data_IF_960059408659
#
_entry.id   IF_960059408659
#
_cell.length_a   1.000
_cell.length_b   1.000
_cell.length_c   1.000
_cell.angle_alpha   90.00
_cell.angle_beta   90.00
_cell.angle_gamma   90.00
#
_symmetry.space_group_name_H-M   'P 1'
#
loop_
_entity.id
_entity.type
_entity.pdbx_description
1 polymer ?
#
# COMPACT_ATOMS: atom_id res chain seq x y z
N UNK A 1 24.41 -11.61 12.20
CA UNK A 1 24.76 -13.21 12.72
C UNK A 1 25.73 -12.65 13.76
N UNK A 2 25.08 -12.80 14.96
CA UNK A 2 25.30 -12.49 16.33
C UNK A 2 26.19 -13.57 17.28
N UNK A 3 27.71 -13.73 17.26
CA UNK A 3 28.15 -14.49 17.93
C UNK A 3 27.96 -14.78 19.01
N UNK A 4 27.57 -16.58 19.41
CA UNK A 4 27.15 -17.03 20.56
C UNK A 4 27.91 -18.30 20.79
N UNK A 5 28.74 -18.41 22.16
CA UNK A 5 29.43 -19.57 22.00
C UNK A 5 28.29 -20.74 22.80
N UNK A 6 28.36 -22.00 22.22
CA UNK A 6 28.14 -22.98 22.35
C UNK A 6 27.79 -23.62 23.96
N UNK A 7 28.48 -23.16 25.12
CA UNK A 7 28.51 -23.26 26.39
C UNK A 7 27.28 -22.61 26.68
N UNK A 8 27.38 -21.36 26.58
CA UNK A 8 26.14 -20.52 26.76
C UNK A 8 24.59 -21.21 26.48
N UNK A 9 24.74 -22.30 25.73
CA UNK A 9 23.49 -22.74 25.16
C UNK A 9 23.34 -24.37 25.34
N UNK A 10 23.84 -24.83 26.29
CA UNK A 10 23.77 -26.07 26.64
C UNK A 10 22.77 -26.80 27.70
N UNK A 11 21.70 -25.55 28.10
CA UNK A 11 20.58 -25.40 29.26
C UNK A 11 19.46 -25.29 28.46
N UNK A 12 19.77 -24.50 26.98
CA UNK A 12 18.43 -23.92 26.09
C UNK A 12 18.14 -24.60 25.01
N UNK A 13 16.65 -25.09 24.81
CA UNK A 13 16.14 -25.83 23.29
C UNK A 13 16.18 -24.62 22.09
N UNK A 14 17.07 -24.50 21.47
CA UNK A 14 16.17 -23.31 20.22
C UNK A 14 15.02 -23.70 19.73
N UNK A 15 13.28 -23.29 19.65
CA UNK A 15 12.57 -23.45 19.15
C UNK A 15 12.24 -22.99 17.95
N UNK A 16 12.41 -23.36 16.92
CA UNK A 16 12.06 -22.21 15.59
C UNK A 16 11.00 -22.57 14.78
N UNK A 17 9.90 -21.86 14.81
CA UNK A 17 8.37 -21.86 14.07
C UNK A 17 9.07 -20.80 13.03
N UNK A 18 8.70 -21.70 11.64
CA UNK A 18 8.80 -21.17 10.43
C UNK A 18 8.04 -21.94 9.33
N UNK A 19 7.52 -21.26 8.36
CA UNK A 19 6.63 -21.53 7.21
C UNK A 19 8.03 -22.47 6.39
N UNK A 20 8.00 -23.78 6.17
CA UNK A 20 8.83 -24.84 4.79
C UNK A 20 7.71 -24.50 3.91
N UNK A 21 8.40 -24.01 2.66
CA UNK A 21 7.91 -23.80 1.27
C UNK A 21 8.52 -24.95 0.83
N UNK A 22 8.15 -25.73 -0.19
CA UNK A 22 8.57 -26.48 -1.20
C UNK A 22 8.50 -25.88 -3.10
N UNK A 23 9.47 -25.13 -2.81
CA UNK A 23 9.66 -24.53 -4.60
C UNK A 23 10.02 -25.29 -5.30
N UNK A 24 9.34 -25.14 -6.86
CA UNK A 24 9.77 -26.15 -7.99
C UNK A 24 10.54 -25.00 -8.96
N UNK A 25 11.60 -25.72 -8.40
CA UNK A 25 13.22 -25.25 -9.73
C UNK A 25 12.82 -25.22 -11.43
N UNK A 26 12.71 -24.21 -12.12
CA UNK A 26 12.94 -23.94 -13.41
C UNK A 26 12.96 -22.67 -13.86
N UNK A 27 12.87 -22.73 -15.50
CA UNK A 27 13.17 -21.16 -16.35
C UNK A 27 11.54 -20.78 -16.37
N UNK A 28 11.53 -19.52 -15.48
CA UNK A 28 9.81 -19.07 -15.40
C UNK A 28 10.55 -18.13 -16.52
N UNK A 29 9.76 -18.03 -17.32
CA UNK A 29 9.22 -16.35 -18.54
C UNK A 29 8.16 -15.87 -18.23
N UNK A 30 7.89 -14.68 -17.55
CA UNK A 30 6.42 -14.33 -18.10
C UNK A 30 6.71 -13.31 -18.96
N UNK A 31 6.08 -12.67 -19.99
CA UNK A 31 6.17 -11.19 -20.52
C UNK A 31 4.34 -11.32 -20.84
N UNK A 32 4.46 -10.13 -20.07
CA UNK A 32 3.24 -9.29 -20.25
C UNK A 32 3.38 -8.23 -21.61
N UNK A 33 2.33 -7.84 -22.43
CA UNK A 33 2.39 -6.40 -23.63
C UNK A 33 1.46 -5.69 -23.06
N UNK A 34 1.65 -4.82 -22.30
CA UNK A 34 1.15 -4.05 -21.42
C UNK A 34 0.54 -2.28 -22.73
N UNK A 35 -0.31 -2.74 -23.30
CA UNK A 35 -0.66 -1.90 -24.52
C UNK A 35 -1.29 -0.34 -24.28
N UNK A 36 -1.94 -0.60 -22.81
CA UNK A 36 -2.99 0.67 -22.34
C UNK A 36 -1.71 1.53 -20.97
N UNK A 37 -0.99 2.52 -21.54
CA UNK A 37 -0.25 2.97 -20.66
C UNK A 37 -0.81 4.42 -19.59
N UNK A 38 -1.94 4.96 -19.76
CA UNK A 38 -2.61 6.26 -19.29
C UNK A 38 -3.71 6.63 -19.50
N UNK A 39 -4.69 5.92 -20.65
CA UNK A 39 -5.81 6.60 -20.72
C UNK A 39 -6.58 7.05 -19.82
N UNK A 40 -6.92 5.73 -18.68
CA UNK A 40 -7.61 5.44 -17.32
C UNK A 40 -7.03 5.98 -16.03
N UNK A 41 -5.83 6.26 -15.94
CA UNK A 41 -5.28 6.75 -14.73
C UNK A 41 -5.05 8.31 -14.29
N UNK A 42 -5.34 8.36 -12.90
CA UNK A 42 -5.11 10.10 -12.70
C UNK A 42 -3.47 10.00 -11.83
N UNK A 43 -3.14 10.92 -12.04
CA UNK A 43 -1.71 11.21 -10.91
C UNK A 43 -1.90 12.57 -10.74
N UNK A 44 -1.95 13.55 -9.15
CA UNK A 44 -1.70 14.58 -8.54
C UNK A 44 -0.50 14.66 -7.46
N UNK A 45 -0.69 15.95 -7.36
CA UNK A 45 -0.09 16.70 -6.23
C UNK A 45 -1.01 17.05 -5.15
N UNK A 46 -0.84 16.44 -3.65
CA UNK A 46 -1.60 17.30 -2.89
C UNK A 46 -0.80 17.55 -1.46
N UNK A 47 -1.46 18.34 -0.83
CA UNK A 47 -0.81 18.74 0.10
C UNK A 47 -1.76 18.57 1.78
N UNK A 48 -2.92 17.51 1.68
CA UNK A 48 -3.51 17.37 2.49
C UNK A 48 -3.14 16.52 3.41
N UNK A 49 -3.54 16.73 4.96
CA UNK A 49 -2.95 16.17 6.13
C UNK A 49 -3.97 15.60 6.30
N UNK A 50 -4.35 13.90 6.85
CA UNK A 50 -5.63 13.64 7.59
C UNK A 50 -4.51 12.51 8.71
N UNK A 51 -4.84 12.64 9.99
CA UNK A 51 -4.59 11.78 10.99
C UNK A 51 -3.22 12.01 11.18
N UNK A 52 -2.39 12.91 11.05
CA UNK A 52 -0.75 13.07 11.02
C UNK A 52 -0.08 12.60 9.90
N UNK A 53 -0.84 11.90 8.65
CA UNK A 53 -0.42 11.54 7.19
C UNK A 53 -0.27 13.02 6.31
N UNK A 54 0.74 13.29 5.35
CA UNK A 54 0.55 13.92 4.79
C UNK A 54 0.82 13.12 3.46
N UNK A 55 -0.50 13.28 2.43
CA UNK A 55 -0.99 12.50 1.34
C UNK A 55 -0.14 13.62 0.16
N UNK A 56 0.74 13.15 -0.55
CA UNK A 56 1.57 13.90 -0.85
C UNK A 56 1.51 13.69 -2.77
N UNK A 57 1.49 12.41 -2.97
CA UNK A 57 1.39 11.93 -4.75
C UNK A 57 0.46 10.96 -4.52
N UNK A 58 -0.75 11.10 -5.31
CA UNK A 58 -1.83 10.54 -5.32
C UNK A 58 -1.83 9.69 -6.63
N UNK A 59 -1.80 8.30 -7.07
CA UNK A 59 -2.39 8.02 -8.62
C UNK A 59 -3.49 6.64 -8.21
N UNK A 60 -4.31 7.07 -9.24
CA UNK A 60 -5.74 6.52 -9.22
C UNK A 60 -5.93 5.65 -10.11
N UNK A 61 -6.20 4.46 -10.48
CA UNK A 61 -5.76 3.43 -11.54
C UNK A 61 -7.68 2.76 -11.79
N UNK A 62 -8.12 2.11 -12.36
CA UNK A 62 -8.94 1.11 -12.37
C UNK A 62 -8.97 0.20 -11.30
N UNK A 63 -7.39 -0.69 -10.69
CA UNK A 63 -7.31 -1.57 -9.96
C UNK A 63 -7.69 -0.75 -8.93
N UNK A 64 -6.90 0.58 -8.10
CA UNK A 64 -7.59 1.26 -7.17
C UNK A 64 -6.41 2.73 -6.74
N UNK A 65 -5.93 2.77 -5.32
CA UNK A 65 -5.52 3.82 -5.41
C UNK A 65 -4.19 3.39 -4.57
N UNK A 66 -2.74 4.26 -5.08
CA UNK A 66 -1.32 4.54 -4.63
C UNK A 66 -1.52 5.85 -3.54
N UNK A 67 -1.14 5.93 -3.06
CA UNK A 67 -0.43 6.96 -2.49
C UNK A 67 1.04 7.24 -2.02
N UNK A 68 1.54 8.22 -1.81
CA UNK A 68 3.00 8.46 -1.41
C UNK A 68 3.28 9.36 -0.58
N UNK A 69 3.83 9.52 0.45
CA UNK A 69 3.39 10.56 1.56
C UNK A 69 4.56 10.58 2.98
N UNK A 70 4.42 11.80 3.56
CA UNK A 70 4.92 11.43 4.82
C UNK A 70 4.09 11.46 5.77
N UNK A 71 4.75 11.24 7.13
CA UNK A 71 3.68 11.06 8.47
C UNK A 71 4.45 11.25 9.65
N UNK A 72 4.01 11.78 10.55
CA UNK A 72 4.19 12.06 11.93
C UNK A 72 3.83 10.98 13.29
N UNK A 73 5.08 10.65 13.78
CA UNK A 73 4.74 9.58 14.75
C UNK A 73 5.82 8.53 14.44
N UNK A 74 6.14 7.85 15.52
CA UNK A 74 7.37 6.32 15.34
C UNK A 74 6.94 5.21 14.37
N UNK A 75 5.69 5.17 14.53
CA UNK A 75 4.67 4.40 13.34
C UNK A 75 4.23 4.50 12.69
N UNK A 76 4.04 3.90 11.25
CA UNK A 76 3.36 4.33 9.63
C UNK A 76 2.07 3.74 10.06
N UNK A 77 0.88 3.81 10.54
CA UNK A 77 -0.27 3.40 10.62
C UNK A 77 -1.24 3.30 9.15
N UNK A 78 -0.97 3.37 8.51
CA UNK A 78 -1.79 3.54 7.24
C UNK A 78 -2.38 2.34 7.02
N UNK A 79 -2.09 1.21 7.55
CA UNK A 79 -2.66 -0.39 7.41
C UNK A 79 -4.41 -0.10 8.35
N UNK A 80 -4.70 0.73 9.41
CA UNK A 80 -6.00 1.12 9.62
C UNK A 80 -7.17 1.96 9.08
N UNK A 81 -6.18 2.48 8.13
CA UNK A 81 -7.11 3.58 7.40
C UNK A 81 -7.96 3.07 6.84
N UNK A 82 -9.19 3.89 6.55
CA UNK A 82 -10.16 3.88 6.06
C UNK A 82 -10.50 4.40 4.69
N UNK A 83 -10.58 4.09 3.80
CA UNK A 83 -9.99 4.51 2.40
C UNK A 83 -11.00 4.13 1.25
N UNK A 84 -12.14 4.71 0.82
CA UNK A 84 -13.04 4.86 -0.34
C UNK A 84 -12.88 5.49 -1.41
N UNK A 85 -13.25 5.35 -2.49
CA UNK A 85 -13.48 6.13 -4.12
C UNK A 85 -14.91 6.49 -3.82
N UNK A 86 -14.99 8.05 -3.77
CA UNK A 86 -15.93 8.38 -4.14
C UNK A 86 -16.76 8.90 -5.86
N UNK A 87 -17.96 8.05 -6.01
CA UNK A 87 -18.13 8.29 -7.41
C UNK A 87 -19.72 8.53 -7.77
N UNK A 88 -20.08 9.19 -8.93
CA UNK A 88 -21.76 9.89 -9.03
C UNK A 88 -22.73 8.47 -8.96
N UNK A 89 -22.25 7.24 -8.60
CA UNK A 89 -23.04 6.36 -8.03
C UNK A 89 -22.83 5.68 -6.94
N UNK A 90 -22.16 6.35 -6.25
CA UNK A 90 -21.68 5.95 -4.68
C UNK A 90 -20.38 6.15 -4.16
N UNK A 91 -20.18 5.26 -2.92
CA UNK A 91 -18.79 5.29 -2.36
C UNK A 91 -18.49 3.60 -2.39
N UNK A 92 -16.77 3.24 -3.04
CA UNK A 92 -16.52 2.15 -3.34
C UNK A 92 -15.33 1.96 -2.13
N UNK A 93 -15.92 1.50 -1.25
CA UNK A 93 -14.74 0.98 -0.17
C UNK A 93 -13.40 0.17 -1.22
N UNK A 94 -11.87 0.64 -0.42
CA UNK A 94 -10.88 -0.08 -0.85
C UNK A 94 -10.34 -1.05 -0.20
N UNK A 95 -9.78 -2.16 -0.53
CA UNK A 95 -8.85 -3.54 0.60
C UNK A 95 -7.93 -3.56 0.05
N UNK A 96 -7.19 -3.93 1.26
CA UNK A 96 -5.82 -4.24 1.02
C UNK A 96 -4.95 -3.00 1.33
N UNK A 97 -3.52 -3.42 2.13
CA UNK A 97 -2.96 -2.99 2.10
C UNK A 97 -1.21 -3.44 1.79
N UNK A 98 -0.57 -2.83 0.50
CA UNK A 98 0.17 -3.20 -0.10
C UNK A 98 1.41 -1.90 -0.30
N UNK A 99 2.86 -2.20 0.41
CA UNK A 99 3.22 -0.64 0.05
C UNK A 99 4.89 -1.29 1.06
N UNK A 100 4.86 -0.13 1.32
CA UNK A 100 6.54 0.15 1.92
C UNK A 100 7.26 1.45 2.96
N UNK A 101 7.56 1.63 3.95
CA UNK A 101 7.69 2.77 4.65
C UNK A 101 9.32 3.13 4.99
N UNK A 102 9.84 4.02 4.86
CA UNK A 102 11.14 4.19 5.51
C UNK A 102 10.98 5.07 6.59
N UNK A 103 11.06 4.44 7.89
CA UNK A 103 11.01 5.32 9.35
C UNK A 103 11.95 6.20 9.25
N UNK A 104 13.25 6.06 8.87
CA UNK A 104 14.59 7.26 9.61
C UNK A 104 13.95 8.45 8.71
N UNK A 105 13.06 8.37 7.53
CA UNK A 105 12.98 9.52 6.56
C UNK A 105 10.99 10.23 6.96
N UNK A 106 10.29 8.90 7.92
CA UNK A 106 9.39 9.25 8.16
C UNK A 106 8.24 9.22 6.81
N UNK A 107 8.90 8.60 5.87
CA UNK A 107 7.95 8.36 4.80
C UNK A 107 7.37 7.02 4.36
N UNK A 108 5.97 7.28 3.20
CA UNK A 108 5.10 5.96 2.83
C UNK A 108 5.89 5.57 1.14
N UNK A 109 4.97 4.51 0.98
CA UNK A 109 3.90 4.19 -0.36
C UNK A 109 3.34 3.36 -0.28
N UNK A 110 1.67 3.50 -0.15
CA UNK A 110 0.63 2.41 0.05
C UNK A 110 -0.03 2.54 -0.83
N UNK A 111 -0.62 1.18 -1.14
CA UNK A 111 -1.76 1.00 -2.01
C UNK A 111 -2.72 0.24 -1.97
N UNK A 112 -4.16 0.52 -2.07
CA UNK A 112 -5.26 0.04 -1.82
C UNK A 112 -5.79 -0.63 -3.13
N UNK A 113 -6.62 -1.50 -3.34
CA UNK A 113 -7.20 -2.01 -4.06
C UNK A 113 -8.37 -2.44 -4.17
N UNK A 114 -8.88 -2.24 -5.57
CA UNK A 114 -10.60 -2.49 -5.57
C UNK A 114 -10.95 -3.96 -5.99
N UNK A 115 -12.27 -4.52 -5.39
CA UNK A 115 -12.46 -5.63 -5.24
C UNK A 115 -13.03 -5.77 -7.18
N UNK A 116 -13.28 -4.83 -8.31
CA UNK A 116 -13.83 -4.78 -9.33
C UNK A 116 -13.11 -3.39 -10.05
N UNK A 117 -12.96 -3.67 -11.40
CA UNK A 117 -12.35 -2.21 -11.66
C UNK A 117 -12.69 -0.88 -11.68
N UNK A 118 -12.77 -0.11 -11.21
CA UNK A 118 -13.04 1.15 -11.30
C UNK A 118 -13.52 1.79 -12.44
N UNK A 119 -14.36 2.84 -13.04
CA UNK A 119 -14.23 3.53 -13.97
C UNK A 119 -13.74 5.08 -13.19
N UNK A 120 -12.56 5.24 -13.29
CA UNK A 120 -12.05 6.52 -13.59
C UNK A 120 -12.64 8.12 -13.63
N UNK A 121 -13.43 7.82 -14.66
CA UNK A 121 -14.31 8.87 -15.24
C UNK A 121 -15.22 9.23 -14.74
N UNK A 122 -15.68 8.39 -13.77
CA UNK A 122 -16.97 8.96 -12.62
C UNK A 122 -16.48 8.67 -11.37
N UNK A 123 -15.21 8.63 -10.94
CA UNK A 123 -15.13 9.38 -9.31
C UNK A 123 -15.11 10.63 -9.12
N UNK A 124 -15.11 11.02 -8.09
CA UNK A 124 -15.64 12.79 -7.47
C UNK A 124 -14.61 13.21 -6.55
N UNK A 125 -14.05 11.74 -5.71
CA UNK A 125 -13.35 11.87 -4.65
C UNK A 125 -12.80 10.89 -3.78
N UNK A 126 -11.74 11.16 -3.38
CA UNK A 126 -10.78 10.35 -2.41
C UNK A 126 -11.76 10.29 -1.06
N UNK A 127 -12.44 9.24 -0.37
CA UNK A 127 -12.15 9.30 1.28
C UNK A 127 -10.94 8.95 2.26
N UNK A 128 -11.20 9.60 2.74
CA UNK A 128 -9.41 8.91 3.77
C UNK A 128 -10.27 8.96 5.30
N UNK A 129 -10.17 8.27 5.91
CA UNK A 129 -10.88 8.12 7.45
C UNK A 129 -12.13 9.22 7.56
N UNK A 130 -13.37 9.72 6.49
CA UNK A 130 -14.23 10.35 5.96
C UNK A 130 -13.56 11.82 5.84
N UNK A 131 -12.44 11.69 5.96
CA UNK A 131 -11.85 12.98 5.25
C UNK A 131 -12.04 13.06 3.22
N UNK A 132 -12.79 14.00 2.86
CA UNK A 132 -13.36 14.17 1.32
C UNK A 132 -12.09 14.79 0.54
N UNK A 133 -11.45 13.93 -0.45
CA UNK A 133 -10.17 14.69 -1.13
C UNK A 133 -10.89 14.57 -2.44
N UNK A 134 -11.43 15.53 -3.29
CA UNK A 134 -11.81 16.32 -4.43
C UNK A 134 -10.67 15.15 -5.28
N UNK A 135 -10.74 14.52 -6.28
CA UNK A 135 -10.05 14.43 -7.42
C UNK A 135 -9.42 15.56 -8.28
N UNK A 136 -8.25 15.81 -8.77
CA UNK A 136 -8.19 16.54 -9.69
C UNK A 136 -7.86 16.37 -11.09
#
# INVERSE_FOLDING_TARGET
VFPLSNENLSGYTLCYTGSVFSGVEGNWRVAANVSDSNQNMRTWTNDISVEGHLFEYITLSPLGLQVIGTYQGEECMVGDMSIGIETVDGIIPLEGVGGSQKPDKHTFNSSWNTKAPLDVTKVTAIIINGTRIPIK
#
